data_IF_268696265227
#
_entry.id   IF_268696265227
#
_cell.length_a   1.000
_cell.length_b   1.000
_cell.length_c   1.000
_cell.angle_alpha   90.00
_cell.angle_beta   90.00
_cell.angle_gamma   90.00
#
_symmetry.space_group_name_H-M   'P 1'
#
loop_
_entity.id
_entity.type
_entity.pdbx_description
1 polymer ?
#
# COMPACT_ATOMS: atom_id res chain seq x y z
N UNK A 1 10.46 -4.94 -31.69
CA UNK A 1 11.47 -4.61 -30.72
C UNK A 1 11.20 -5.58 -29.61
N UNK A 2 11.30 -6.51 -29.57
CA UNK A 2 11.27 -7.75 -28.40
C UNK A 2 12.38 -7.37 -27.30
N UNK A 3 11.75 -6.44 -25.93
CA UNK A 3 13.24 -7.15 -25.24
C UNK A 3 13.31 -8.46 -24.49
N UNK A 4 14.38 -9.13 -24.94
CA UNK A 4 15.05 -10.30 -23.81
C UNK A 4 14.98 -9.49 -22.54
N UNK A 5 14.45 -10.39 -21.77
CA UNK A 5 14.34 -10.26 -20.18
C UNK A 5 15.50 -10.59 -19.92
N UNK A 6 17.30 -9.94 -19.88
CA UNK A 6 18.39 -10.15 -19.56
C UNK A 6 18.31 -11.15 -17.93
N UNK A 7 18.34 -12.08 -17.57
CA UNK A 7 17.45 -12.29 -16.77
C UNK A 7 18.98 -13.15 -15.89
N UNK A 8 19.99 -12.20 -15.31
CA UNK A 8 21.15 -12.18 -14.67
C UNK A 8 21.00 -13.31 -13.75
N UNK A 9 21.69 -14.76 -15.02
CA UNK A 9 21.85 -16.20 -14.19
C UNK A 9 22.86 -16.05 -12.95
N UNK A 10 23.75 -14.90 -12.79
CA UNK A 10 24.77 -14.65 -11.78
C UNK A 10 23.54 -14.11 -10.45
N UNK A 11 22.24 -14.14 -10.66
CA UNK A 11 21.07 -13.86 -9.73
C UNK A 11 20.50 -15.30 -9.02
N UNK A 12 20.77 -16.35 -10.01
CA UNK A 12 19.86 -17.53 -9.32
C UNK A 12 20.52 -18.04 -8.29
N UNK A 13 19.86 -18.27 -7.57
CA UNK A 13 20.61 -19.34 -6.02
C UNK A 13 20.33 -20.63 -6.76
N UNK A 14 21.40 -21.36 -6.00
CA UNK A 14 21.50 -22.87 -6.55
C UNK A 14 20.32 -23.53 -6.08
N UNK A 15 20.07 -24.76 -6.98
CA UNK A 15 18.57 -25.34 -6.84
C UNK A 15 18.29 -25.62 -4.91
N UNK A 16 19.47 -25.92 -4.80
CA UNK A 16 19.58 -26.52 -3.58
C UNK A 16 18.92 -25.62 -2.00
N UNK A 17 19.82 -23.98 -2.34
CA UNK A 17 19.14 -23.13 -2.06
C UNK A 17 18.05 -22.23 -2.12
N UNK A 18 17.56 -22.54 -3.38
CA UNK A 18 16.30 -22.15 -3.94
C UNK A 18 15.41 -22.84 -3.32
N UNK A 19 15.41 -24.29 -2.80
CA UNK A 19 14.41 -25.35 -2.35
C UNK A 19 14.13 -24.70 -0.84
N UNK A 20 15.53 -24.25 0.07
CA UNK A 20 15.13 -24.32 1.65
C UNK A 20 14.43 -22.76 1.43
N UNK A 21 14.72 -21.68 0.22
CA UNK A 21 13.88 -20.07 0.26
C UNK A 21 12.19 -20.30 0.61
N UNK A 22 12.26 -21.61 -0.91
CA UNK A 22 10.62 -21.82 -1.03
C UNK A 22 9.97 -22.72 0.59
N UNK A 23 10.78 -23.45 1.12
CA UNK A 23 10.41 -24.15 1.74
C UNK A 23 10.19 -22.72 3.15
N UNK A 24 11.21 -22.23 3.26
CA UNK A 24 11.19 -20.98 4.21
C UNK A 24 9.77 -19.99 4.05
N UNK A 25 9.48 -19.66 3.18
CA UNK A 25 8.37 -18.74 2.67
C UNK A 25 7.48 -20.13 2.68
N UNK A 26 7.47 -20.96 2.59
CA UNK A 26 6.05 -21.46 3.02
C UNK A 26 5.46 -22.18 3.95
N UNK A 27 6.63 -21.95 5.39
CA UNK A 27 6.30 -22.00 6.36
C UNK A 27 5.41 -21.08 7.14
N UNK A 28 5.18 -19.88 6.33
CA UNK A 28 4.07 -19.08 6.40
C UNK A 28 3.77 -18.22 7.91
N UNK A 29 4.83 -18.17 8.72
CA UNK A 29 4.32 -17.74 10.23
C UNK A 29 3.49 -15.98 9.73
N UNK A 30 3.58 -15.35 8.74
CA UNK A 30 3.30 -14.05 8.60
C UNK A 30 2.27 -14.50 7.35
N UNK A 31 1.12 -15.67 6.88
CA UNK A 31 0.81 -15.61 6.18
C UNK A 31 -0.44 -15.33 6.46
N UNK A 32 -0.94 -13.92 6.70
CA UNK A 32 -2.44 -13.12 6.87
C UNK A 32 -3.66 -12.95 5.49
N UNK A 33 -4.51 -13.78 6.05
CA UNK A 33 -5.57 -12.92 4.98
C UNK A 33 -5.69 -11.90 4.63
N UNK A 34 -5.13 -11.78 3.86
CA UNK A 34 -5.35 -10.19 3.49
C UNK A 34 -6.53 -9.60 2.54
N UNK A 35 -7.58 -9.15 3.16
CA UNK A 35 -8.50 -8.51 2.54
C UNK A 35 -8.16 -7.43 1.34
N UNK A 36 -8.70 -7.82 -0.15
CA UNK A 36 -8.55 -6.40 -0.78
C UNK A 36 -7.85 -5.53 -0.86
N UNK A 37 -6.66 -4.94 -0.51
CA UNK A 37 -6.55 -3.28 -0.47
C UNK A 37 -7.58 -2.70 -1.43
N UNK A 38 -8.42 -1.30 -0.92
CA UNK A 38 -9.32 -0.64 -1.55
C UNK A 38 -8.96 0.64 -1.66
N UNK A 39 -7.74 1.02 -2.51
CA UNK A 39 -7.29 2.37 -2.59
C UNK A 39 -7.96 3.43 -2.44
N UNK A 40 -8.80 3.78 -2.90
CA UNK A 40 -10.57 4.59 -3.30
C UNK A 40 -11.06 4.77 -2.28
N UNK A 41 -11.64 4.28 -1.18
CA UNK A 41 -12.11 3.99 0.14
C UNK A 41 -11.42 4.78 0.64
N UNK A 42 -10.29 4.77 0.88
CA UNK A 42 -9.49 5.43 1.89
C UNK A 42 -9.18 7.05 1.39
N UNK A 43 -8.74 6.91 0.22
CA UNK A 43 -9.15 8.72 -0.36
C UNK A 43 -10.19 9.45 -0.71
N UNK A 44 -11.47 8.48 -0.24
CA UNK A 44 -12.95 9.16 -0.02
C UNK A 44 -13.01 9.50 0.98
N UNK A 45 -12.43 8.38 2.40
CA UNK A 45 -12.32 8.85 3.45
C UNK A 45 -11.63 9.80 4.07
N UNK A 46 -10.51 10.30 3.86
CA UNK A 46 -9.42 10.99 3.72
C UNK A 46 -10.25 12.55 3.03
N UNK A 47 -10.96 12.72 1.83
CA UNK A 47 -11.55 13.84 1.45
C UNK A 47 -12.64 14.18 2.62
N UNK A 48 -13.36 13.28 2.74
CA UNK A 48 -14.60 13.58 3.67
C UNK A 48 -14.13 14.27 5.03
N UNK A 49 -12.95 13.56 5.51
CA UNK A 49 -12.43 14.29 6.91
C UNK A 49 -12.00 15.43 6.44
N UNK A 50 -11.02 15.82 5.91
CA UNK A 50 -10.34 17.22 5.33
C UNK A 50 -11.46 18.48 4.71
N UNK A 51 -12.44 17.99 4.03
CA UNK A 51 -13.50 18.89 3.62
C UNK A 51 -14.33 18.95 5.21
N UNK A 52 -14.06 18.15 6.00
CA UNK A 52 -15.21 18.15 7.29
C UNK A 52 -14.64 19.51 8.16
N UNK A 53 -13.51 19.08 8.09
CA UNK A 53 -12.25 19.88 9.02
C UNK A 53 -12.39 21.42 8.60
N UNK A 54 -11.99 21.69 7.23
CA UNK A 54 -12.10 22.93 6.94
C UNK A 54 -13.39 23.59 6.79
N UNK A 55 -14.20 22.98 6.22
CA UNK A 55 -15.98 23.55 6.47
C UNK A 55 -15.67 24.18 8.04
N UNK A 56 -15.75 23.33 8.51
CA UNK A 56 -15.96 23.42 10.76
C UNK A 56 -15.39 24.45 10.64
N UNK A 57 -14.01 24.52 10.45
CA UNK A 57 -12.83 25.87 10.41
C UNK A 57 -13.50 27.07 9.91
N UNK A 58 -14.10 27.47 9.13
CA UNK A 58 -14.96 28.49 7.95
C UNK A 58 -15.82 28.94 9.04
N UNK A 59 -16.57 27.98 9.79
CA UNK A 59 -18.15 28.34 10.16
C UNK A 59 -17.28 28.87 11.64
N UNK A 60 -16.90 28.53 12.18
CA UNK A 60 -15.76 29.03 13.53
C UNK A 60 -15.14 30.31 12.88
N UNK A 61 -14.82 30.50 11.69
CA UNK A 61 -14.38 32.00 11.69
C UNK A 61 -15.63 32.79 11.42
N UNK A 62 -16.53 32.57 10.65
CA UNK A 62 -18.07 33.19 10.40
C UNK A 62 -18.33 33.54 11.64
N UNK A 63 -18.39 32.88 12.45
CA UNK A 63 -18.93 32.88 13.96
C UNK A 63 -18.40 33.68 14.73
N UNK A 64 -16.77 33.45 15.10
CA UNK A 64 -16.17 35.13 15.36
C UNK A 64 -15.72 36.14 14.85
N UNK A 65 -16.66 36.43 13.92
CA UNK A 65 -16.11 37.30 13.02
C UNK A 65 -15.01 37.74 12.47
N UNK A 66 -14.03 36.91 11.84
CA UNK A 66 -13.09 36.93 11.92
C UNK A 66 -12.83 36.67 10.06
N UNK A 67 -12.74 37.49 9.26
CA UNK A 67 -12.84 38.53 8.17
C UNK A 67 -11.60 38.31 7.07
#
# INVERSE_FOLDING_TARGET
MSQESHVNEDQRLNPDDQSRVDEFLSRGVNSVERKPFRPLRLLIGLLVVVTLFSLFSQLLARWYGVY
#
